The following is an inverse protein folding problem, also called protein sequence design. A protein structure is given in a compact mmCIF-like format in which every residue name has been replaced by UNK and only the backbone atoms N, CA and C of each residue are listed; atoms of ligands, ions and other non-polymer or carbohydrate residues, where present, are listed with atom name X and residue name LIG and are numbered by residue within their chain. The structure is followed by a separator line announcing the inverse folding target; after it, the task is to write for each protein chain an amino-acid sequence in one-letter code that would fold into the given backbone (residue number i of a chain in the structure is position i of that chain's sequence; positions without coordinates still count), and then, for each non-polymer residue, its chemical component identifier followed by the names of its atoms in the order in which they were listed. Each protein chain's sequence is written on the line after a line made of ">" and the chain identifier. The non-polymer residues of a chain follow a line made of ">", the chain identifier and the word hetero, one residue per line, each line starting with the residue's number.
data_IF_948423477243
#
_entry.id   IF_948423477243
#
_cell.length_a   1.000
_cell.length_b   1.000
_cell.length_c   1.000
_cell.angle_alpha   90.00
_cell.angle_beta   90.00
_cell.angle_gamma   90.00
#
_symmetry.space_group_name_H-M   'P 1'
#
loop_
_entity.id
_entity.type
_entity.pdbx_description
1 polymer ?
#
# COMPACT_ATOMS: atom_id res chain seq x y z
N UNK A 1 -26.97 30.19 -0.88
CA UNK A 1 -28.07 29.49 -0.61
C UNK A 1 -27.94 28.56 0.34
N UNK A 2 -27.90 28.51 1.40
CA UNK A 2 -27.82 27.35 2.33
C UNK A 2 -29.15 26.73 2.31
N UNK A 3 -28.96 25.33 1.69
CA UNK A 3 -29.78 24.37 1.57
C UNK A 3 -30.22 24.23 3.44
N UNK A 4 -31.45 23.70 3.77
CA UNK A 4 -31.72 23.56 5.31
C UNK A 4 -31.83 22.22 4.98
N UNK A 5 -31.70 21.31 6.31
CA UNK A 5 -32.25 19.89 6.53
C UNK A 5 -33.78 19.86 6.62
N UNK A 6 -34.03 19.00 6.74
CA UNK A 6 -36.03 19.01 7.47
C UNK A 6 -35.24 19.14 9.03
N UNK A 7 -34.64 19.66 9.76
CA UNK A 7 -34.71 20.03 10.77
C UNK A 7 -34.03 21.73 11.15
N UNK A 8 -33.97 22.12 9.94
CA UNK A 8 -33.57 23.70 9.47
C UNK A 8 -31.70 23.69 10.19
N UNK A 9 -30.94 22.56 9.81
CA UNK A 9 -29.93 22.72 10.39
C UNK A 9 -29.14 23.00 8.90
N UNK A 10 -27.83 24.13 8.70
CA UNK A 10 -27.58 24.37 7.78
C UNK A 10 -26.55 23.42 6.73
N UNK A 11 -27.22 23.05 5.58
CA UNK A 11 -26.39 22.01 4.99
C UNK A 11 -25.01 22.73 3.99
N UNK A 12 -23.53 21.86 4.54
CA UNK A 12 -22.34 22.57 3.96
C UNK A 12 -21.94 21.82 2.73
N UNK A 13 -21.47 22.59 2.14
CA UNK A 13 -21.66 21.98 0.45
C UNK A 13 -19.45 22.18 0.31
N UNK A 14 -19.37 20.52 0.31
CA UNK A 14 -17.70 19.95 -0.10
C UNK A 14 -17.33 19.91 -1.71
N UNK A 15 -16.86 20.94 -2.10
CA UNK A 15 -16.66 20.23 -4.16
C UNK A 15 -15.08 19.98 -3.88
N UNK A 16 -14.76 18.90 -4.61
CA UNK A 16 -13.19 18.19 -4.37
C UNK A 16 -13.24 17.35 -6.16
N UNK A 17 -11.98 16.49 -5.77
CA UNK A 17 -11.61 16.03 -6.70
C UNK A 17 -11.69 14.77 -6.36
N UNK A 18 -12.27 13.32 -6.86
CA UNK A 18 -11.40 11.89 -6.80
C UNK A 18 -10.70 11.72 -8.27
N UNK A 19 -9.24 11.31 -7.76
CA UNK A 19 -8.65 11.21 -9.12
C UNK A 19 -8.82 12.93 -10.14
N UNK A 20 -9.45 12.26 -11.07
CA UNK A 20 -9.73 13.45 -12.13
C UNK A 20 -11.09 13.60 -12.44
N UNK A 21 -12.16 12.93 -11.14
CA UNK A 21 -13.44 13.10 -11.55
C UNK A 21 -14.14 14.05 -9.90
N UNK A 22 -14.73 15.09 -10.60
CA UNK A 22 -15.38 15.73 -9.30
C UNK A 22 -16.42 15.45 -8.61
N UNK A 23 -16.63 15.61 -7.54
CA UNK A 23 -17.21 15.58 -6.41
C UNK A 23 -17.88 16.61 -5.80
N UNK A 24 -18.76 16.22 -5.44
CA UNK A 24 -19.74 16.85 -4.34
C UNK A 24 -20.06 16.48 -3.24
N UNK A 25 -19.58 16.91 -2.07
CA UNK A 25 -19.91 16.08 -0.38
C UNK A 25 -20.69 17.05 0.65
N UNK A 26 -21.93 16.63 0.66
CA UNK A 26 -23.09 17.77 1.21
C UNK A 26 -23.53 16.70 2.73
N UNK A 27 -23.73 17.71 3.97
CA UNK A 27 -23.64 17.14 5.19
C UNK A 27 -24.19 18.54 5.66
N UNK A 28 -24.60 17.79 7.05
CA UNK A 28 -25.01 18.69 7.78
C UNK A 28 -23.72 18.85 8.80
N UNK A 29 -23.30 19.72 9.82
CA UNK A 29 -21.68 20.16 10.67
C UNK A 29 -20.71 19.37 9.81
N UNK A 30 -20.21 19.58 8.83
CA UNK A 30 -19.22 18.81 8.04
C UNK A 30 -17.79 18.51 8.48
N UNK A 31 -17.56 20.28 8.97
CA UNK A 31 -16.60 20.89 9.85
C UNK A 31 -16.45 19.76 10.93
N UNK A 32 -17.32 19.65 12.06
CA UNK A 32 -17.02 19.07 13.41
C UNK A 32 -16.90 17.29 12.79
N UNK A 33 -17.49 16.87 11.80
CA UNK A 33 -17.82 15.65 11.26
C UNK A 33 -16.13 15.23 10.91
N UNK A 34 -15.09 15.89 10.07
CA UNK A 34 -14.58 16.18 9.65
C UNK A 34 -13.04 15.86 10.75
N UNK A 35 -13.60 17.11 12.03
CA UNK A 35 -12.90 16.90 12.71
C UNK A 35 -13.16 15.59 13.93
N UNK A 36 -14.17 15.40 13.63
CA UNK A 36 -14.31 14.09 14.40
C UNK A 36 -13.01 12.55 13.97
N UNK A 37 -13.77 12.46 12.67
CA UNK A 37 -12.78 11.71 11.78
C UNK A 37 -11.15 11.61 12.15
N UNK A 38 -10.60 12.88 11.84
CA UNK A 38 -9.38 13.19 11.78
C UNK A 38 -8.61 12.99 13.05
N UNK A 39 -9.73 13.03 14.43
CA UNK A 39 -9.33 12.71 15.45
C UNK A 39 -9.35 11.28 15.87
N UNK A 40 -10.33 10.66 15.18
CA UNK A 40 -10.27 9.48 15.55
C UNK A 40 -8.82 8.43 14.53
N UNK A 41 -8.42 8.73 14.20
CA UNK A 41 -7.32 8.44 13.43
C UNK A 41 -6.18 8.25 14.15
N UNK A 42 -5.62 6.95 14.67
CA UNK A 42 -4.81 6.86 15.95
C UNK A 42 -3.45 5.90 14.36
N UNK A 43 -2.66 6.63 14.40
CA UNK A 43 -1.50 6.07 13.75
C UNK A 43 -0.27 5.07 14.56
N UNK A 44 -0.52 5.71 16.14
CA UNK A 44 0.00 4.67 16.88
C UNK A 44 -0.04 3.19 16.89
N UNK A 45 -1.15 2.70 16.65
CA UNK A 45 -1.48 1.32 15.95
C UNK A 45 -0.63 0.73 15.84
N UNK A 46 0.63 1.01 13.83
CA UNK A 46 1.24 0.68 13.72
C UNK A 46 2.24 0.43 14.38
N UNK A 47 2.74 1.67 15.55
CA UNK A 47 3.39 1.61 16.32
C UNK A 47 3.68 0.46 17.48
N UNK A 48 2.85 0.37 17.99
CA UNK A 48 1.74 -0.90 18.69
C UNK A 48 2.41 -2.24 18.35
N UNK A 49 1.86 -2.40 16.97
CA UNK A 49 2.42 -3.98 16.16
C UNK A 49 3.66 -4.04 16.02
N UNK A 50 4.89 -2.93 15.38
CA UNK A 50 5.71 -2.56 15.62
C UNK A 50 6.71 -3.06 17.04
N UNK A 51 6.48 -2.88 17.90
CA UNK A 51 7.04 -3.32 19.14
C UNK A 51 6.94 -3.99 19.68
N UNK A 52 5.16 -4.47 19.95
CA UNK A 52 5.08 -5.85 20.41
C UNK A 52 5.65 -6.90 19.42
N UNK A 53 5.40 -6.96 18.18
CA UNK A 53 5.81 -7.94 16.65
C UNK A 53 7.36 -7.66 17.03
N UNK A 54 8.49 -7.11 17.50
CA UNK A 54 9.85 -6.39 16.88
C UNK A 54 10.68 -7.56 17.73
N UNK A 55 10.18 -7.74 18.91
CA UNK A 55 11.14 -9.09 19.86
C UNK A 55 10.83 -10.33 19.14
N UNK A 56 9.64 -10.44 19.07
CA UNK A 56 9.55 -12.22 18.65
C UNK A 56 9.79 -12.61 17.26
N UNK A 57 10.66 -11.91 16.46
CA UNK A 57 11.56 -12.06 15.26
C UNK A 57 13.01 -13.10 15.81
N UNK A 58 13.54 -12.95 17.38
CA UNK A 58 14.14 -13.61 17.41
C UNK A 58 13.65 -14.83 18.28
N UNK A 59 12.18 -15.53 18.12
CA UNK A 59 12.11 -16.93 18.74
C UNK A 59 11.12 -17.67 17.75
N UNK A 60 10.87 -18.74 18.29
CA UNK A 60 10.00 -19.63 17.35
C UNK A 60 8.94 -18.98 16.28
N UNK A 61 8.42 -18.13 16.99
CA UNK A 61 7.19 -17.44 16.50
C UNK A 61 7.96 -16.72 15.31
N UNK A 62 9.08 -16.22 14.76
CA UNK A 62 9.31 -15.51 14.27
C UNK A 62 8.99 -14.96 12.49
N UNK A 63 8.30 -15.93 11.99
CA UNK A 63 7.74 -15.94 10.97
C UNK A 63 6.17 -15.11 10.98
N UNK A 64 5.44 -15.79 11.89
CA UNK A 64 4.35 -15.11 11.86
C UNK A 64 4.34 -13.64 12.49
N UNK A 65 5.72 -13.51 13.21
CA UNK A 65 5.56 -11.93 13.59
C UNK A 65 5.97 -11.10 12.66
N UNK A 66 7.04 -11.57 11.59
CA UNK A 66 7.33 -10.79 10.25
C UNK A 66 6.57 -10.70 9.59
N UNK A 67 4.55 -12.21 9.35
CA UNK A 67 3.85 -11.72 8.83
C UNK A 67 3.65 -10.89 9.15
N UNK A 68 2.80 -10.75 10.80
CA UNK A 68 1.99 -9.56 11.25
C UNK A 68 2.60 -8.28 10.55
N UNK A 69 3.92 -8.11 10.49
CA UNK A 69 4.80 -6.51 10.72
C UNK A 69 4.42 -6.42 9.11
N UNK A 70 4.62 -7.62 8.15
CA UNK A 70 4.57 -6.93 6.72
C UNK A 70 2.68 -6.55 6.80
N UNK A 71 1.89 -6.95 7.25
CA UNK A 71 1.00 -7.21 6.85
C UNK A 71 0.41 -5.54 7.56
N UNK A 72 1.22 -5.35 8.48
CA UNK A 72 0.63 -4.09 9.27
C UNK A 72 1.54 -2.87 8.01
N UNK A 73 2.29 -3.38 7.77
CA UNK A 73 3.24 -2.25 6.86
C UNK A 73 2.36 -1.90 5.30
N UNK A 74 1.64 -3.05 4.91
CA UNK A 74 0.69 -2.76 3.87
C UNK A 74 -0.49 -1.91 4.59
N UNK A 75 -0.84 -2.44 5.48
CA UNK A 75 -1.92 -1.25 6.01
C UNK A 75 -1.50 0.28 6.26
N UNK A 76 -0.54 0.56 6.81
CA UNK A 76 0.06 1.72 7.13
C UNK A 76 0.43 2.51 5.38
N UNK A 77 0.43 1.85 4.98
CA UNK A 77 1.40 2.33 3.32
C UNK A 77 -0.15 2.44 2.97
N UNK A 78 -1.18 1.91 2.70
CA UNK A 78 -2.75 2.37 2.56
C UNK A 78 -3.15 3.39 3.00
N UNK A 79 -3.04 3.82 4.21
CA UNK A 79 -3.39 4.83 5.23
C UNK A 79 -2.98 5.76 4.44
N UNK A 80 -1.45 6.04 4.97
CA UNK A 80 -0.43 7.08 4.55
C UNK A 80 -0.59 7.58 2.76
N UNK A 81 -0.98 6.75 1.95
CA UNK A 81 -1.39 7.34 0.67
C UNK A 81 -3.21 7.73 0.52
N UNK A 82 -3.94 7.50 1.71
CA UNK A 82 -5.17 7.66 1.63
C UNK A 82 -5.27 8.95 1.95
N UNK A 83 -4.87 9.27 2.91
CA UNK A 83 -4.26 10.63 3.64
C UNK A 83 -3.66 11.49 2.58
N UNK A 84 -2.34 11.38 2.39
CA UNK A 84 -1.78 11.86 1.43
C UNK A 84 -2.91 12.68 0.60
N UNK A 85 -3.66 11.55 -0.57
CA UNK A 85 -4.72 11.59 -1.41
C UNK A 85 -5.18 12.94 -1.31
N UNK A 86 -6.36 12.60 0.07
CA UNK A 86 -7.33 14.02 0.79
C UNK A 86 -6.72 15.13 1.01
N UNK A 87 -5.35 14.97 1.27
CA UNK A 87 -4.86 16.41 1.70
C UNK A 87 -4.20 16.99 0.68
N UNK A 88 -4.39 16.53 -0.76
CA UNK A 88 -3.58 17.03 -1.89
C UNK A 88 -5.43 17.49 -2.52
N UNK A 89 -6.13 16.48 -2.74
CA UNK A 89 -7.64 16.87 -3.25
C UNK A 89 -9.06 17.59 -2.77
N UNK A 90 -8.76 17.07 -1.42
CA UNK A 90 -9.65 17.29 -0.45
C UNK A 90 -9.39 18.19 0.90
N UNK A 91 -8.63 18.96 0.84
CA UNK A 91 -7.97 19.33 2.52
C UNK A 91 -8.82 20.04 3.40
N UNK A 92 -10.15 20.44 2.80
CA UNK A 92 -11.51 21.28 3.88
C UNK A 92 -12.61 19.83 4.06
N UNK A 93 -12.31 18.48 3.31
CA UNK A 93 -13.01 17.84 3.54
C UNK A 93 -12.68 16.28 3.61
N UNK A 94 -12.03 15.78 4.18
CA UNK A 94 -11.05 14.90 4.57
C UNK A 94 -11.93 13.83 4.62
N UNK A 95 -12.86 13.56 5.39
CA UNK A 95 -14.03 12.73 5.56
C UNK A 95 -14.85 12.16 4.46
N UNK A 96 -15.51 13.63 3.29
CA UNK A 96 -15.98 13.02 2.23
C UNK A 96 -14.97 12.57 0.80
N UNK A 97 -13.97 12.63 1.04
CA UNK A 97 -13.05 12.14 0.21
C UNK A 97 -12.24 11.05 0.43
N UNK A 98 -12.34 10.39 1.93
CA UNK A 98 -12.08 9.03 2.32
C UNK A 98 -12.86 7.85 2.25
N UNK A 99 -14.67 8.31 2.21
CA UNK A 99 -15.39 7.42 1.89
C UNK A 99 -16.00 7.71 0.73
N UNK A 100 -15.39 7.76 -0.39
CA UNK A 100 -15.89 8.37 -1.88
C UNK A 100 -14.60 7.73 -2.71
N UNK A 101 -13.49 7.97 -2.44
CA UNK A 101 -12.49 7.53 -3.51
C UNK A 101 -12.81 5.79 -3.69
N UNK A 102 -12.42 5.53 -5.07
CA UNK A 102 -11.72 4.54 -5.63
C UNK A 102 -10.09 4.02 -5.41
N UNK A 103 -9.67 2.87 -5.24
CA UNK A 103 -8.36 2.35 -5.48
C UNK A 103 -7.55 2.46 -6.67
N UNK A 104 -8.57 2.75 -7.81
CA UNK A 104 -7.96 3.45 -9.06
C UNK A 104 -7.53 5.16 -9.02
N UNK A 105 -8.42 5.49 -8.06
CA UNK A 105 -8.76 7.23 -8.41
C UNK A 105 -7.24 7.19 -7.11
N UNK A 106 -7.25 6.48 -5.80
CA UNK A 106 -5.66 6.82 -5.04
C UNK A 106 -4.72 6.63 -5.92
N UNK A 107 -4.59 5.45 -6.62
CA UNK A 107 -3.40 5.52 -7.62
C UNK A 107 -3.40 6.53 -8.63
N UNK A 108 -3.97 6.71 -9.15
CA UNK A 108 -4.09 7.61 -10.18
C UNK A 108 -3.84 8.93 -9.22
N UNK A 109 -4.13 9.73 -7.81
CA UNK A 109 -3.17 10.87 -7.49
C UNK A 109 -1.84 10.78 -7.13
N UNK A 110 -1.68 9.23 -6.74
CA UNK A 110 0.09 8.80 -6.31
C UNK A 110 0.66 8.93 -7.52
N UNK A 111 -0.01 8.13 -8.51
CA UNK A 111 0.97 8.20 -9.88
C UNK A 111 1.37 9.75 -10.17
N UNK A 112 0.37 10.91 -10.31
CA UNK A 112 0.39 12.13 -10.73
C UNK A 112 1.83 12.49 -9.75
N UNK A 113 1.53 12.31 -8.34
CA UNK A 113 2.47 12.92 -7.30
C UNK A 113 4.04 12.66 -7.41
N UNK A 114 4.10 11.46 -8.41
CA UNK A 114 5.44 11.09 -8.34
C UNK A 114 6.15 11.55 -9.68
N UNK A 115 5.29 11.55 -10.76
CA UNK A 115 5.32 10.96 -12.46
C UNK A 115 5.40 12.22 -13.04
N UNK A 116 4.39 13.58 -12.31
CA UNK A 116 3.97 14.50 -13.35
C UNK A 116 3.18 15.66 -12.28
N UNK A 117 4.15 16.56 -12.05
CA UNK A 117 3.66 18.11 -12.31
C UNK A 117 1.58 18.69 -12.66
N UNK A 118 1.64 17.92 -13.96
CA UNK A 118 0.77 18.39 -14.57
C UNK A 118 -0.65 17.74 -14.11
N UNK A 119 -0.44 16.39 -13.77
CA UNK A 119 -1.18 16.07 -13.41
C UNK A 119 -2.29 16.35 -12.41
N UNK A 120 -0.93 16.81 -11.51
CA UNK A 120 -1.94 17.83 -10.45
C UNK A 120 -2.76 19.39 -10.55
N UNK A 121 -2.62 19.38 -11.79
CA UNK A 121 -3.72 20.81 -12.26
C UNK A 121 -5.03 20.80 -11.84
N UNK A 122 -5.71 19.64 -11.13
CA UNK A 122 -7.10 19.46 -11.00
C UNK A 122 -7.01 19.72 -8.54
N UNK A 123 -5.67 19.69 -8.43
CA UNK A 123 -5.45 19.98 -6.83
C UNK A 123 -5.69 21.83 -6.79
N UNK A 124 -5.88 22.13 -5.37
CA UNK A 124 -5.75 23.44 -5.06
C UNK A 124 -3.69 23.88 -4.69
N UNK A 125 -3.25 22.67 -5.12
CA UNK A 125 -1.80 23.55 -4.48
C UNK A 125 -1.26 23.50 -5.60
N UNK A 126 0.18 24.88 -5.46
CA UNK A 126 1.02 25.05 -6.58
C UNK A 126 2.41 23.81 -6.05
N UNK A 127 2.88 22.67 -6.76
CA UNK A 127 3.76 22.17 -5.82
C UNK A 127 4.82 22.01 -6.99
N UNK A 128 4.45 22.71 -8.25
CA UNK A 128 5.97 22.51 -9.16
C UNK A 128 6.45 21.52 -9.25
N UNK A 129 7.88 21.81 -9.76
CA UNK A 129 8.73 20.11 -10.12
C UNK A 129 8.89 19.50 -8.85
N UNK A 130 9.09 19.76 -7.63
CA UNK A 130 9.07 18.86 -6.17
C UNK A 130 7.75 18.07 -5.84
N UNK A 131 7.15 18.13 -5.68
CA UNK A 131 5.59 18.33 -5.41
C UNK A 131 5.76 17.06 -3.89
N UNK A 132 6.43 16.21 -3.60
CA UNK A 132 6.51 15.41 -2.26
C UNK A 132 7.53 16.17 -1.54
N UNK A 133 8.24 17.45 -2.15
CA UNK A 133 9.35 18.22 -1.04
C UNK A 133 8.24 19.16 -0.80
N UNK A 134 7.86 19.96 -1.79
CA UNK A 134 7.08 20.92 -1.21
C UNK A 134 5.39 20.48 -0.48
N UNK A 135 5.25 19.65 -0.74
CA UNK A 135 3.91 18.81 0.41
C UNK A 135 4.37 18.77 1.51
N UNK A 136 5.65 17.66 1.83
CA UNK A 136 6.37 17.81 3.01
C UNK A 136 6.53 18.68 3.50
N UNK A 137 6.95 19.97 2.83
CA UNK A 137 7.04 21.06 3.85
C UNK A 137 6.21 22.22 4.24
N UNK A 138 5.18 21.67 3.36
CA UNK A 138 3.57 22.88 3.69
C UNK A 138 3.10 21.89 4.74
N UNK A 139 2.67 20.49 5.06
CA UNK A 139 2.61 19.64 6.43
C UNK A 139 3.01 19.95 7.64
N UNK A 140 4.53 19.82 7.41
CA UNK A 140 5.51 20.48 8.46
C UNK A 140 5.51 21.78 9.28
N UNK A 141 5.44 23.10 8.16
CA UNK A 141 5.27 23.92 8.05
C UNK A 141 4.42 24.79 9.76
N UNK A 142 3.35 24.11 10.14
CA UNK A 142 2.93 24.53 11.37
C UNK A 142 3.45 23.93 12.57
N UNK A 143 4.54 22.93 12.67
CA UNK A 143 5.48 22.81 13.87
C UNK A 143 6.30 23.78 14.16
N UNK A 144 6.71 25.02 13.40
CA UNK A 144 7.34 26.34 13.83
C UNK A 144 8.49 25.80 14.34
N UNK A 145 9.22 24.88 13.42
CA UNK A 145 10.60 24.64 13.36
C UNK A 145 11.72 26.08 12.52
N UNK A 146 12.77 26.29 13.01
CA UNK A 146 13.87 27.32 12.46
C UNK A 146 13.61 26.19 10.84
N UNK A 147 14.06 27.45 9.86
CA UNK A 147 13.76 27.39 8.12
C UNK A 147 14.61 26.04 7.95
N UNK A 148 16.15 26.17 8.43
CA UNK A 148 17.03 24.80 7.89
C UNK A 148 16.59 23.35 8.45
N UNK A 149 16.09 23.51 10.06
CA UNK A 149 15.76 22.06 10.10
C UNK A 149 14.04 21.61 9.62
N UNK A 150 13.33 23.00 9.15
CA UNK A 150 11.88 22.28 8.58
C UNK A 150 12.83 21.78 7.44
N UNK A 151 13.56 22.97 6.34
CA UNK A 151 14.04 21.88 5.19
C UNK A 151 14.62 20.86 4.89
N UNK A 152 15.29 20.38 6.11
CA UNK A 152 16.19 19.06 6.67
C UNK A 152 15.14 18.06 6.19
N UNK A 153 14.15 17.98 7.33
CA UNK A 153 12.84 17.33 7.77
C UNK A 153 12.22 17.29 6.60
N UNK A 154 11.39 17.83 5.70
CA UNK A 154 10.92 18.13 4.70
C UNK A 154 11.25 16.99 3.45
N UNK A 155 12.95 17.45 3.51
CA UNK A 155 13.70 16.72 2.80
C UNK A 155 13.67 14.89 2.79
N UNK A 156 13.77 14.45 4.30
CA UNK A 156 14.12 12.98 4.31
C UNK A 156 12.20 12.51 4.25
N UNK A 157 11.21 13.51 5.05
CA UNK A 157 10.15 12.87 4.70
C UNK A 157 9.75 12.77 3.19
N UNK A 158 10.44 13.40 2.52
CA UNK A 158 9.37 13.75 0.81
C UNK A 158 10.38 12.18 0.02
N UNK A 159 11.46 12.01 0.73
CA UNK A 159 12.51 11.13 0.42
C UNK A 159 11.57 9.28 0.38
N UNK A 160 11.35 9.17 1.57
CA UNK A 160 10.44 8.20 2.32
C UNK A 160 8.91 8.23 1.69
N UNK A 161 8.29 9.36 1.93
CA UNK A 161 6.94 9.41 0.64
C UNK A 161 7.25 9.22 -0.79
N UNK A 162 8.53 9.35 -1.44
CA UNK A 162 8.46 8.98 -2.56
C UNK A 162 9.05 7.48 -3.07
N UNK A 163 9.89 6.87 -2.40
CA UNK A 163 9.80 5.61 -2.06
C UNK A 163 8.57 4.44 -1.75
N UNK A 164 7.94 4.60 -1.39
CA UNK A 164 6.06 4.33 -0.28
C UNK A 164 4.97 4.43 -1.86
N UNK A 165 5.19 6.14 -2.03
CA UNK A 165 4.58 6.00 -3.52
C UNK A 165 4.68 5.02 -4.67
N UNK A 166 6.15 4.84 -4.92
CA UNK A 166 7.02 3.77 -5.97
C UNK A 166 6.21 2.24 -5.39
N UNK A 167 6.44 2.00 -4.15
CA UNK A 167 6.16 0.48 -3.67
C UNK A 167 3.94 0.17 -3.60
N UNK A 168 3.23 1.39 -2.79
CA UNK A 168 1.89 1.43 -3.38
C UNK A 168 1.75 1.28 -4.77
N UNK A 169 2.18 1.37 -5.70
CA UNK A 169 2.17 1.71 -7.47
C UNK A 169 2.59 0.80 -8.41
N UNK A 170 3.35 -0.59 -7.41
CA UNK A 170 3.75 -1.45 -7.64
C UNK A 170 3.05 -3.01 -7.80
N UNK A 171 2.21 -3.48 -9.08
CA UNK A 171 1.47 -4.32 -8.59
C UNK A 171 1.65 -5.46 -7.95
N UNK A 172 3.17 -6.20 -7.88
CA UNK A 172 3.33 -7.07 -7.21
C UNK A 172 2.83 -6.85 -5.74
N UNK A 173 3.64 -5.99 -4.92
CA UNK A 173 3.28 -4.89 -3.83
C UNK A 173 1.76 -5.41 -3.65
N UNK A 174 1.08 -4.90 -4.36
CA UNK A 174 -0.42 -5.00 -4.20
C UNK A 174 -0.90 -6.73 -4.31
N UNK A 175 -0.15 -7.12 -4.92
CA UNK A 175 -0.75 -8.42 -5.33
C UNK A 175 -0.80 -9.36 -3.54
N UNK A 176 0.94 -9.33 -3.25
CA UNK A 176 1.05 -9.67 -1.76
C UNK A 176 0.23 -9.28 -0.79
N UNK A 177 -0.34 -7.76 -1.33
CA UNK A 177 -0.73 -7.45 0.38
C UNK A 177 -1.85 -8.09 0.49
N UNK A 178 -2.53 -7.98 -0.77
CA UNK A 178 -3.82 -8.75 -0.82
C UNK A 178 -3.93 -10.06 -0.87
N UNK A 179 -3.18 -10.54 -0.78
CA UNK A 179 -2.67 -12.29 -0.68
C UNK A 179 -2.74 -12.55 0.76
N UNK A 180 -1.96 -11.57 1.57
CA UNK A 180 -1.63 -11.59 2.93
C UNK A 180 -3.17 -11.10 3.55
N UNK A 181 -3.72 -9.76 3.56
CA UNK A 181 -4.51 -9.80 3.75
C UNK A 181 -5.80 -10.68 4.00
N UNK A 182 -6.00 -11.05 3.23
CA UNK A 182 -6.58 -12.25 3.27
C UNK A 182 -6.72 -13.35 3.40
N UNK A 183 -5.18 -13.86 4.01
CA UNK A 183 -5.03 -14.96 4.89
C UNK A 183 -4.76 -16.63 3.82
N UNK A 184 -4.63 -15.93 2.89
CA UNK A 184 -5.18 -17.19 1.49
C UNK A 184 -3.98 -17.15 0.57
N UNK A 185 -3.52 -17.80 -0.11
CA UNK A 185 -2.66 -18.24 -1.07
C UNK A 185 -1.04 -17.50 -0.75
N UNK A 186 -0.97 -17.10 0.04
CA UNK A 186 0.78 -16.89 0.87
C UNK A 186 1.49 -18.46 1.75
N UNK A 187 2.88 -18.65 1.29
CA UNK A 187 3.24 -19.38 1.69
C UNK A 187 4.66 -18.27 2.57
N UNK A 188 4.77 -18.41 3.99
CA UNK A 188 5.34 -17.92 4.49
C UNK A 188 7.29 -18.10 4.06
N UNK A 189 8.12 -17.37 4.37
CA UNK A 189 9.39 -17.60 4.46
C UNK A 189 10.06 -16.99 2.93
N UNK A 190 11.18 -16.89 3.17
CA UNK A 190 11.83 -16.17 2.17
C UNK A 190 12.85 -16.72 1.39
N UNK A 191 13.60 -16.75 0.22
CA UNK A 191 14.26 -17.05 -0.36
C UNK A 191 15.56 -17.43 -0.58
N UNK A 192 16.72 -17.75 -1.26
CA UNK A 192 18.01 -17.50 -1.85
C UNK A 192 18.22 -17.65 -3.06
N UNK A 193 19.41 -16.54 -3.48
CA UNK A 193 19.54 -16.46 -4.93
C UNK A 193 21.00 -16.60 -4.72
N UNK A 194 21.59 -17.61 -5.39
CA UNK A 194 22.98 -18.31 -5.82
C UNK A 194 23.40 -18.21 -7.20
N UNK A 195 24.37 -17.99 -7.38
CA UNK A 195 24.78 -18.37 -9.00
C UNK A 195 26.47 -18.67 -8.71
N UNK A 196 26.51 -19.94 -9.45
CA UNK A 196 27.92 -21.15 -9.57
C UNK A 196 27.92 -21.07 -10.78
N UNK A 197 29.47 -21.03 -11.22
CA UNK A 197 30.18 -21.42 -13.19
C UNK A 197 29.85 -22.94 -12.89
N UNK A 198 29.64 -23.99 -13.83
CA UNK A 198 29.35 -25.23 -14.16
C UNK A 198 31.45 -25.57 -14.29
N UNK A 199 31.71 -26.27 -13.76
CA UNK A 199 33.15 -27.17 -13.68
C UNK A 199 33.25 -27.52 -14.93
N UNK A 200 32.16 -28.53 -15.63
CA UNK A 200 31.70 -29.18 -16.74
C UNK A 200 30.46 -28.94 -17.02
N UNK A 201 30.14 -29.19 -18.91
CA UNK A 201 29.06 -28.54 -19.54
C UNK A 201 28.02 -29.55 -18.79
N UNK A 202 26.85 -29.08 -18.74
CA UNK A 202 25.75 -29.86 -18.06
C UNK A 202 25.76 -30.27 -16.48
N UNK A 203 26.83 -29.52 -15.94
CA UNK A 203 26.88 -30.27 -14.67
C UNK A 203 26.70 -28.82 -13.68
N UNK A 204 25.52 -29.17 -13.19
CA UNK A 204 25.42 -28.06 -12.38
C UNK A 204 26.44 -27.94 -11.12
N UNK A 205 26.67 -26.22 -10.95
CA UNK A 205 27.65 -26.02 -9.90
C UNK A 205 27.23 -26.50 -8.99
N UNK A 206 28.65 -26.83 -7.77
CA UNK A 206 28.63 -27.26 -6.44
C UNK A 206 27.87 -25.58 -5.41
N UNK A 207 26.79 -26.31 -4.91
CA UNK A 207 26.38 -25.27 -3.63
C UNK A 207 27.62 -24.58 -2.70
N UNK A 208 28.32 -25.80 -2.52
CA UNK A 208 29.47 -25.18 -1.82
C UNK A 208 30.30 -23.66 -2.45
N UNK A 209 30.41 -23.73 -3.99
CA UNK A 209 31.32 -22.96 -4.81
C UNK A 209 30.22 -21.71 -5.15
N UNK A 210 28.95 -21.92 -5.45
CA UNK A 210 28.48 -20.59 -5.91
C UNK A 210 28.26 -19.20 -4.30
N UNK A 211 28.07 -18.58 -5.35
CA UNK A 211 27.89 -16.96 -4.84
C UNK A 211 26.71 -16.49 -4.54
N UNK A 212 26.26 -16.17 -3.06
CA UNK A 212 24.85 -15.63 -2.96
C UNK A 212 24.79 -14.15 -3.30
N UNK A 213 23.86 -13.62 -3.82
CA UNK A 213 23.49 -12.32 -4.23
C UNK A 213 22.77 -12.08 -3.50
N UNK A 214 21.68 -12.92 -2.60
CA UNK A 214 20.83 -12.45 -2.32
C UNK A 214 20.05 -13.89 -1.08
N UNK A 215 20.04 -13.08 0.20
CA UNK A 215 18.72 -14.20 0.99
C UNK A 215 18.31 -13.73 2.02
N UNK A 216 16.76 -13.95 2.39
CA UNK A 216 16.28 -13.90 3.41
C UNK A 216 15.27 -15.10 3.89
N UNK A 217 15.40 -15.07 5.22
CA UNK A 217 14.68 -16.55 5.90
C UNK A 217 13.33 -15.75 6.14
N UNK A 218 12.72 -14.11 5.84
CA UNK A 218 11.56 -13.96 6.07
C UNK A 218 11.34 -13.74 4.38
N UNK A 219 9.55 -13.83 4.01
CA UNK A 219 9.67 -13.52 2.98
C UNK A 219 8.17 -14.20 2.80
N UNK A 220 7.54 -14.00 1.57
CA UNK A 220 6.30 -14.78 0.76
C UNK A 220 6.69 -15.54 -0.30
N UNK A 221 5.70 -16.28 -0.33
CA UNK A 221 5.32 -16.77 -2.03
C UNK A 221 3.98 -17.15 -2.11
N UNK A 222 3.36 -16.34 -3.00
CA UNK A 222 2.37 -16.48 -3.48
C UNK A 222 1.86 -16.83 -5.41
N UNK A 223 0.59 -16.72 -5.48
CA UNK A 223 0.40 -16.39 -6.64
C UNK A 223 -0.47 -15.17 -7.26
N UNK A 224 0.19 -14.54 -8.54
CA UNK A 224 -0.46 -13.24 -9.33
C UNK A 224 -0.75 -14.12 -10.37
N UNK A 225 -2.53 -13.40 -10.49
CA UNK A 225 -3.43 -14.17 -11.97
C UNK A 225 -2.67 -13.36 -13.09
N UNK A 226 -2.39 -14.00 -13.89
CA UNK A 226 -1.93 -13.45 -15.62
C UNK A 226 -3.23 -13.93 -16.40
N UNK A 227 -3.66 -12.52 -17.18
CA UNK A 227 -5.02 -12.56 -17.63
C UNK A 227 -4.40 -13.16 -19.34
N UNK A 228 -4.93 -14.22 -19.74
CA UNK A 228 -4.41 -14.54 -21.38
C UNK A 228 -5.32 -14.53 -22.11
N UNK A 229 -6.78 -14.24 -22.06
CA UNK A 229 -7.67 -13.72 -22.96
C UNK A 229 -9.01 -13.40 -22.45
N UNK A 230 -9.37 -12.04 -22.16
CA UNK A 230 -9.99 -11.02 -21.47
C UNK A 230 -10.19 -11.84 -19.86
N UNK A 231 -12.30 -11.68 -19.24
CA UNK A 231 -11.85 -11.96 -18.09
C UNK A 231 -12.39 -14.06 -17.94
N UNK A 232 -12.12 -14.29 -18.58
CA UNK A 232 -12.60 -15.81 -18.93
C UNK A 232 -11.05 -16.91 -18.68
N UNK A 233 -10.69 -16.37 -19.57
CA UNK A 233 -8.95 -16.57 -19.74
C UNK A 233 -8.06 -16.45 -18.43
N UNK A 234 -7.51 -16.89 -18.10
CA UNK A 234 -6.29 -16.57 -16.88
C UNK A 234 -5.42 -17.62 -16.55
N UNK A 235 -4.43 -17.47 -16.14
CA UNK A 235 -3.48 -18.36 -15.74
C UNK A 235 -2.62 -17.95 -14.27
N UNK A 236 -1.50 -18.56 -13.63
CA UNK A 236 -0.91 -17.94 -12.11
C UNK A 236 0.39 -17.87 -12.88
N UNK A 237 0.76 -16.88 -12.09
CA UNK A 237 2.14 -16.56 -11.99
C UNK A 237 2.42 -16.53 -10.55
N UNK A 238 3.37 -17.99 -10.39
CA UNK A 238 3.99 -17.76 -8.49
C UNK A 238 5.06 -16.73 -8.56
N UNK A 239 5.57 -16.14 -7.70
CA UNK A 239 6.29 -14.44 -7.12
C UNK A 239 6.40 -15.25 -5.93
N UNK A 240 7.84 -15.14 -5.81
CA UNK A 240 8.47 -15.12 -4.55
C UNK A 240 8.89 -13.74 -4.29
N UNK A 241 9.21 -12.89 -3.01
CA UNK A 241 9.53 -11.93 -2.38
C UNK A 241 10.53 -12.25 -1.18
N UNK A 242 11.23 -11.36 -0.61
CA UNK A 242 12.27 -11.40 0.42
C UNK A 242 11.42 -10.10 0.86
N UNK A 243 11.86 -10.25 2.34
CA UNK A 243 11.50 -9.46 3.48
C UNK A 243 12.69 -8.73 4.36
N UNK A 244 12.97 -7.69 4.76
CA UNK A 244 13.82 -7.10 5.81
C UNK A 244 12.75 -6.59 7.16
N UNK A 245 11.98 -7.15 8.25
CA UNK A 245 11.13 -6.94 8.79
C UNK A 245 12.11 -5.89 9.70
N UNK A 246 13.12 -5.64 10.16
CA UNK A 246 13.76 -4.99 11.15
C UNK A 246 14.05 -3.59 10.32
N UNK A 247 13.71 -2.81 8.87
CA UNK A 247 13.90 -2.33 7.76
C UNK A 247 11.78 -1.64 8.20
N UNK A 248 11.13 -2.67 7.76
CA UNK A 248 9.77 -2.61 7.93
C UNK A 248 9.39 -1.69 9.18
N UNK A 249 10.01 -2.22 10.72
CA UNK A 249 9.55 -1.97 11.52
C UNK A 249 10.08 -0.19 11.57
N UNK A 250 11.21 0.02 11.61
CA UNK A 250 11.84 1.42 11.35
C UNK A 250 10.38 2.34 10.42
N UNK A 251 10.21 1.61 9.31
CA UNK A 251 9.51 2.18 8.25
C UNK A 251 8.10 2.58 9.07
N UNK A 252 7.40 1.40 10.14
CA UNK A 252 6.06 1.59 10.40
C UNK A 252 5.83 3.02 11.43
N UNK A 253 7.19 2.95 12.61
CA UNK A 253 7.71 4.10 13.10
C UNK A 253 7.60 5.83 12.14
N UNK A 254 8.29 5.73 10.90
CA UNK A 254 8.31 7.10 10.32
C UNK A 254 7.31 6.77 9.17
N UNK A 255 5.99 5.94 8.93
CA UNK A 255 4.59 6.05 8.39
C UNK A 255 3.82 6.83 9.48
N UNK A 256 3.66 6.10 10.86
CA UNK A 256 3.00 6.72 12.02
C UNK A 256 3.19 8.22 11.97
N UNK A 257 4.73 8.79 12.32
CA UNK A 257 5.10 9.82 12.30
C UNK A 257 4.82 10.86 10.69
N UNK A 258 4.49 10.16 10.06
CA UNK A 258 4.12 10.42 8.48
C UNK A 258 2.27 11.44 8.37
N UNK A 259 2.07 9.84 8.65
CA UNK A 259 0.15 10.28 9.33
C UNK A 259 -0.11 11.22 10.32
N UNK A 260 0.43 10.88 11.53
CA UNK A 260 0.57 12.00 12.09
C UNK A 260 0.38 13.22 12.28
N UNK A 261 1.66 14.11 11.15
CA UNK A 261 2.12 14.74 10.99
C UNK A 261 0.68 15.18 9.85
N UNK A 262 0.80 14.96 8.94
CA UNK A 262 -0.66 15.18 8.33
C UNK A 262 -1.99 15.47 8.84
N UNK A 263 -2.68 14.39 9.56
CA UNK A 263 -3.27 14.83 10.32
C UNK A 263 -3.58 15.87 10.94
N UNK A 264 -2.34 16.14 12.05
CA UNK A 264 -2.19 17.36 12.40
C UNK A 264 -2.35 18.75 11.44
N UNK A 265 -1.76 18.52 10.26
CA UNK A 265 -1.94 19.69 9.24
C UNK A 265 -3.63 20.00 8.74
N UNK A 266 -4.29 19.05 8.60
CA UNK A 266 -5.32 18.58 8.09
C UNK A 266 -6.54 19.03 9.22
N UNK A 267 -6.43 19.09 10.40
CA UNK A 267 -6.65 19.11 11.85
C UNK A 267 -7.03 20.74 11.81
N UNK A 268 -5.85 21.43 11.73
CA UNK A 268 -5.83 22.70 11.81
C UNK A 268 -5.70 23.44 10.12
N UNK A 269 -6.03 22.82 9.20
CA UNK A 269 -6.94 23.53 8.15
C UNK A 269 -8.19 23.29 8.26
N UNK A 270 -9.08 22.56 8.91
CA UNK A 270 -10.57 22.24 9.38
C UNK A 270 -10.86 23.29 10.50
N UNK A 271 -9.94 23.85 11.07
CA UNK A 271 -10.44 24.86 12.34
C UNK A 271 -10.39 23.96 13.67
N UNK A 272 -9.47 23.01 13.99
CA UNK A 272 -9.31 22.87 14.78
C UNK A 272 -7.98 23.85 15.70
N UNK A 273 -7.70 23.31 17.17
CA UNK A 273 -7.13 24.27 18.14
C UNK A 273 -5.17 23.67 17.86
N UNK A 274 -4.34 24.65 16.79
CA UNK A 274 -3.08 24.26 16.62
C UNK A 274 -2.32 23.33 17.80
N UNK A 275 -2.23 23.88 19.08
CA UNK A 275 -1.74 23.34 20.57
C UNK A 275 -2.28 21.88 20.85
N UNK A 276 -3.31 21.19 20.76
CA UNK A 276 -3.93 20.18 20.53
C UNK A 276 -3.50 19.74 19.26
N UNK A 277 -2.67 19.68 18.24
CA UNK A 277 -2.03 18.74 17.20
C UNK A 277 -0.93 18.73 17.44
N UNK A 278 -0.61 17.54 17.09
CA UNK A 278 1.08 17.21 17.46
C UNK A 278 2.12 16.80 16.19
N UNK A 279 3.18 17.23 16.14
CA UNK A 279 4.07 17.34 15.32
C UNK A 279 4.95 16.09 15.42
N UNK A 280 5.52 15.00 14.75
CA UNK A 280 6.29 13.99 15.23
C UNK A 280 7.59 14.08 14.60
N UNK A 281 8.68 13.62 15.08
CA UNK A 281 9.79 13.57 14.31
C UNK A 281 10.97 12.99 15.18
N UNK A 282 12.25 12.41 14.44
CA UNK A 282 13.08 11.80 15.00
C UNK A 282 14.51 12.42 14.87
N UNK A 283 15.13 12.20 15.98
CA UNK A 283 15.94 12.44 16.76
C UNK A 283 17.54 12.19 15.76
N UNK A 284 17.21 11.44 15.42
CA UNK A 284 18.24 10.71 14.42
C UNK A 284 17.95 9.87 12.99
N UNK A 285 18.39 10.88 11.86
CA UNK A 285 17.73 10.48 10.55
C UNK A 285 18.28 9.38 9.95
N UNK A 286 19.42 8.60 10.60
CA UNK A 286 19.82 6.86 10.66
C UNK A 286 18.56 5.93 10.38
N UNK A 287 17.77 6.70 11.15
CA UNK A 287 16.08 5.70 10.97
C UNK A 287 15.30 5.88 9.86
N UNK A 288 15.79 6.76 8.83
CA UNK A 288 15.26 6.68 7.42
C UNK A 288 15.92 5.89 6.66
N UNK A 289 17.54 5.93 7.25
CA UNK A 289 18.25 5.09 6.68
C UNK A 289 17.84 3.60 6.54
N UNK A 290 17.87 2.99 7.79
CA UNK A 290 17.49 1.95 7.88
C UNK A 290 16.07 0.91 7.72
N UNK A 291 15.07 1.96 7.40
CA UNK A 291 13.80 2.18 7.09
C UNK A 291 13.58 1.69 5.27
N UNK A 292 15.10 2.20 4.80
CA UNK A 292 15.46 1.91 3.27
C UNK A 292 16.26 1.04 2.99
N UNK A 293 16.35 -0.43 3.55
CA UNK A 293 17.46 -1.23 3.96
C UNK A 293 16.58 -2.49 3.15
N UNK A 294 17.06 -3.07 2.23
CA UNK A 294 16.51 -4.17 1.50
C UNK A 294 17.43 -5.05 1.39
N UNK A 295 16.89 -6.43 1.69
CA UNK A 295 17.43 -7.78 1.06
C UNK A 295 18.17 -7.41 -0.28
N UNK A 296 19.34 -8.28 -0.55
CA UNK A 296 19.55 -7.98 -2.15
C UNK A 296 19.56 -8.51 -2.96
N UNK A 297 18.41 -9.80 -3.21
CA UNK A 297 17.65 -10.49 -4.32
C UNK A 297 16.05 -9.83 -3.34
N UNK A 298 15.57 -9.18 -3.94
CA UNK A 298 13.78 -8.92 -3.07
C UNK A 298 12.69 -9.55 -4.01
N UNK A 299 13.03 -10.01 -4.95
CA UNK A 299 11.68 -10.69 -5.90
C UNK A 299 12.40 -11.52 -6.83
N UNK A 300 11.31 -11.94 -7.17
CA UNK A 300 11.89 -13.31 -8.37
C UNK A 300 10.88 -13.58 -8.80
N UNK A 301 10.45 -14.37 -9.64
CA UNK A 301 9.06 -15.09 -10.86
C UNK A 301 9.60 -15.59 -11.70
N UNK A 302 8.73 -16.47 -12.27
CA UNK A 302 9.00 -17.30 -13.15
C UNK A 302 9.77 -18.55 -14.00
N UNK A 303 9.85 -19.39 -12.75
CA UNK A 303 10.32 -20.61 -12.82
C UNK A 303 9.18 -21.39 -13.34
N UNK A 304 8.09 -21.37 -13.71
CA UNK A 304 7.15 -22.19 -14.43
C UNK A 304 7.49 -21.86 -15.89
N UNK A 305 7.16 -23.17 -16.56
CA UNK A 305 6.84 -23.19 -18.34
C UNK A 305 5.61 -21.68 -18.13
N UNK A 306 5.70 -20.84 -19.52
CA UNK A 306 5.26 -19.62 -19.43
C UNK A 306 3.83 -19.95 -20.22
N UNK A 307 2.60 -20.16 -19.77
CA UNK A 307 1.37 -20.51 -20.49
C UNK A 307 0.98 -19.07 -21.57
N UNK A 308 0.84 -18.55 -22.36
CA UNK A 308 0.89 -17.82 -23.32
C UNK A 308 -1.21 -18.21 -23.98
N UNK A 309 -1.46 -16.92 -25.08
CA UNK A 309 -2.64 -17.32 -25.32
C UNK A 309 -2.88 -18.25 -26.26
N UNK A 310 -1.44 -18.54 -27.05
CA UNK A 310 -1.10 -19.94 -28.52
C UNK A 310 -1.07 -20.82 -27.55
N UNK A 311 -0.79 -20.91 -26.07
CA UNK A 311 -1.38 -22.40 -25.71
C UNK A 311 -3.18 -22.84 -24.90
N UNK A 312 -3.58 -22.29 -25.28
CA UNK A 312 -5.10 -22.44 -24.58
C UNK A 312 -6.06 -22.47 -26.01
N UNK A 313 -7.33 -23.16 -26.12
CA UNK A 313 -8.23 -23.17 -26.53
C UNK A 313 -9.39 -22.18 -26.12
N UNK A 314 -9.98 -21.13 -27.00
CA UNK A 314 -10.36 -19.91 -26.62
C UNK A 314 -11.97 -20.94 -26.69
N UNK A 315 -12.27 -20.31 -24.88
CA UNK A 315 -13.46 -20.58 -24.85
C UNK A 315 -14.57 -18.97 -24.86
N UNK A 316 -15.99 -19.47 -24.99
CA UNK A 316 -16.65 -18.32 -24.84
C UNK A 316 -17.80 -18.97 -23.22
N UNK A 317 -18.19 -17.85 -22.58
CA UNK A 317 -18.94 -18.01 -21.21
C UNK A 317 -19.95 -18.95 -21.36
N UNK A 318 -20.85 -19.22 -22.64
CA UNK A 318 -21.88 -20.10 -22.53
C UNK A 318 -21.02 -21.54 -22.60
N UNK A 319 -20.09 -21.55 -23.20
CA UNK A 319 -19.39 -22.80 -23.42
C UNK A 319 -18.80 -23.51 -21.90
N UNK A 320 -18.38 -22.62 -21.36
CA UNK A 320 -17.95 -22.88 -19.53
C UNK A 320 -19.30 -23.53 -19.03
N UNK A 321 -19.61 -22.12 -19.14
CA UNK A 321 -21.82 -22.81 -18.50
C UNK A 321 -22.05 -24.08 -18.15
N UNK A 322 -21.98 -24.28 -19.90
CA UNK A 322 -22.80 -25.15 -20.24
C UNK A 322 -21.83 -26.59 -19.68
N UNK A 323 -20.49 -26.57 -19.96
CA UNK A 323 -19.61 -28.18 -19.24
C UNK A 323 -19.51 -27.96 -17.91
N UNK A 324 -19.50 -27.08 -17.71
CA UNK A 324 -19.60 -26.77 -15.81
C UNK A 324 -20.67 -27.45 -15.25
N UNK A 325 -21.99 -27.32 -16.30
CA UNK A 325 -23.34 -27.95 -15.74
C UNK A 325 -23.53 -29.38 -15.60
N UNK A 326 -22.94 -29.67 -16.45
CA UNK A 326 -22.95 -31.03 -17.53
C UNK A 326 -21.85 -31.95 -16.19
N UNK A 327 -20.85 -31.11 -16.20
CA UNK A 327 -19.54 -32.08 -14.13
C UNK A 327 -20.51 -32.15 -13.40
N UNK A 328 -21.45 -30.59 -13.46
CA UNK A 328 -22.39 -31.33 -12.01
C UNK A 328 -23.54 -32.36 -11.99
N UNK A 329 -23.56 -32.38 -13.19
CA UNK A 329 -24.66 -33.45 -13.06
C UNK A 329 -24.47 -34.91 -13.28
N UNK A 330 -22.98 -35.06 -13.96
CA UNK A 330 -22.04 -36.31 -13.86
C UNK A 330 -21.83 -36.35 -12.44
N UNK A 331 -21.40 -35.31 -11.50
CA UNK A 331 -20.85 -35.21 -9.87
C UNK A 331 -21.87 -36.24 -9.32
N UNK A 332 -23.48 -35.64 -9.29
CA UNK A 332 -24.84 -35.42 -8.78
C UNK A 332 -25.17 -37.21 -9.60
N UNK A 333 -24.84 -38.21 -10.24
CA UNK A 333 -24.97 -39.58 -10.90
C UNK A 333 -24.03 -40.15 -10.02
N UNK A 334 -22.68 -39.44 -9.65
CA UNK A 334 -21.82 -40.54 -9.74
C UNK A 334 -22.04 -40.97 -8.10
N UNK A 335 -22.55 -40.12 -7.34
CA UNK A 335 -22.86 -40.13 -5.73
C UNK A 335 -24.25 -41.00 -5.55
N UNK A 336 -25.54 -41.24 -6.36
CA UNK A 336 -26.30 -42.01 -6.64
C UNK A 336 -26.14 -43.52 -6.59
N UNK A 337 -25.04 -43.38 -7.39
CA UNK A 337 -24.62 -44.81 -7.63
C UNK A 337 -23.78 -45.89 -7.28
N UNK A 338 -23.10 -44.40 -6.04
CA UNK A 338 -22.19 -44.81 -5.10
C UNK A 338 -22.75 -45.34 -3.69
N UNK A 339 -23.97 -45.39 -3.15
CA UNK A 339 -24.79 -46.01 -2.40
C UNK A 339 -24.63 -45.04 -1.00
N UNK A 340 -24.59 -43.93 -0.65
CA UNK A 340 -24.31 -43.22 -0.23
C UNK A 340 -26.12 -42.34 0.29
#
# INVERSE_FOLDING_TARGET
>A
MGAEDDQGVPVECYKHYLGRRPQVTWGAEMGERNLTFLRGLDPHYFVHIAETQAPLLETESRQYAAATIRVAYGQALETLMAVLGATLQAPGCPLGWMVSYQNNELRQVIEDLVTSPSGLSHTTWDLGSKPLLRLAGAVLEPAGWPADELNRRALLFSQAWSRWCHEFLDEISKAEFNAMKHGTRTQLGGFSFSIGYETAPGVAADLATMRTLGASEFGSTFAVPVKLQGRLHQTSRTVSRNWLPVAMVHSLHIMAASITNIVSFLRIRAGDDPTTCRYEFFSNDSVFERACDRPGVHTISGFAPEVTREHITAWTGAEVDMELREDHERFLASRKDSGE
#
